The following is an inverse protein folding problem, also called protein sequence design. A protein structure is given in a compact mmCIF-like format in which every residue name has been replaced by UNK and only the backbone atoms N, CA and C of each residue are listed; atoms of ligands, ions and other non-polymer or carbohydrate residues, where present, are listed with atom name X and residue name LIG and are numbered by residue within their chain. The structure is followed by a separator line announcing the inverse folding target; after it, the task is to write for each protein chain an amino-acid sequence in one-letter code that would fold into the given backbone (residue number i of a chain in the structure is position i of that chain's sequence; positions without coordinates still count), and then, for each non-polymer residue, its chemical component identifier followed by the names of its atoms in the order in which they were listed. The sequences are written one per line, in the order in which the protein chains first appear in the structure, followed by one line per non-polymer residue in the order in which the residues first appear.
data_IF_278510783506
#
_entry.id   IF_278510783506
#
_cell.length_a   1.000
_cell.length_b   1.000
_cell.length_c   1.000
_cell.angle_alpha   90.00
_cell.angle_beta   90.00
_cell.angle_gamma   90.00
#
_symmetry.space_group_name_H-M   'P 1'
#
loop_
_entity.id
_entity.type
_entity.pdbx_description
1 polymer ?
#
# COMPACT_ATOMS: atom_id res chain seq x y z
N UNK A 1 3.73 -18.12 7.49
CA UNK A 1 2.69 -16.82 7.62
C UNK A 1 2.41 -16.99 6.25
N UNK A 2 1.53 -17.17 5.76
CA UNK A 2 0.95 -16.65 4.33
C UNK A 2 0.52 -15.20 4.36
N UNK A 3 1.32 -14.48 4.06
CA UNK A 3 1.08 -12.65 4.03
C UNK A 3 -0.29 -12.59 3.21
N UNK A 4 -0.31 -13.17 2.33
CA UNK A 4 -2.08 -13.41 1.50
C UNK A 4 -2.92 -14.40 1.85
N UNK A 5 -3.73 -14.78 1.93
CA UNK A 5 -4.79 -16.11 2.46
C UNK A 5 -6.06 -15.28 0.83
N UNK A 6 -6.01 -16.29 -0.09
CA UNK A 6 -6.73 -16.70 -1.50
C UNK A 6 -7.74 -16.50 -0.77
N UNK A 7 -8.44 -17.57 0.35
CA UNK A 7 -9.77 -18.03 0.82
C UNK A 7 -10.49 -16.36 1.42
N UNK A 8 -9.56 -15.74 2.18
CA UNK A 8 -9.88 -14.66 2.71
C UNK A 8 -9.87 -13.91 2.13
N UNK A 9 -9.09 -13.43 0.76
CA UNK A 9 -9.51 -12.36 -0.14
C UNK A 9 -10.48 -12.51 -0.85
N UNK A 10 -11.19 -13.76 -1.21
CA UNK A 10 -12.13 -14.62 -2.25
C UNK A 10 -13.65 -14.04 -1.29
N UNK A 11 -13.80 -14.41 0.28
CA UNK A 11 -14.73 -13.75 0.93
C UNK A 11 -15.21 -12.64 1.33
N UNK A 12 -13.82 -11.62 1.60
CA UNK A 12 -13.85 -10.32 1.50
C UNK A 12 -14.01 -9.67 0.39
N UNK A 13 -14.04 -10.15 -1.24
CA UNK A 13 -14.25 -9.70 -2.29
C UNK A 13 -15.45 -10.20 -2.89
N UNK A 14 -16.47 -10.91 -2.44
CA UNK A 14 -17.49 -12.18 -2.69
C UNK A 14 -18.49 -10.97 -4.07
N UNK A 15 -18.29 -9.83 -3.77
CA UNK A 15 -19.66 -9.04 -4.75
C UNK A 15 -18.99 -9.07 -5.86
N UNK A 16 -17.24 -9.34 -6.27
CA UNK A 16 -16.34 -9.63 -7.61
C UNK A 16 -16.92 -10.57 -8.37
N UNK A 17 -17.17 -9.93 -9.33
CA UNK A 17 -18.04 -11.09 -10.29
C UNK A 17 -16.71 -11.56 -11.74
N UNK A 18 -16.10 -10.19 -11.57
CA UNK A 18 -14.79 -10.24 -12.68
C UNK A 18 -13.89 -11.70 -12.64
N UNK A 19 -12.41 -11.96 -13.31
CA UNK A 19 -12.00 -12.48 -13.33
C UNK A 19 -10.39 -12.06 -12.33
N UNK A 20 -10.00 -13.52 -11.66
CA UNK A 20 -9.39 -13.08 -10.44
C UNK A 20 -7.72 -13.81 -10.87
N UNK A 21 -6.66 -13.51 -9.92
CA UNK A 21 -5.38 -13.71 -10.15
C UNK A 21 -5.23 -15.24 -9.78
N UNK A 22 -4.34 -15.92 -9.72
CA UNK A 22 -3.75 -17.32 -9.25
C UNK A 22 -4.10 -17.28 -7.20
N UNK A 23 -3.95 -15.62 -6.76
CA UNK A 23 -4.04 -15.55 -5.35
C UNK A 23 -5.79 -15.25 -5.07
N UNK A 24 -6.58 -15.68 -5.83
CA UNK A 24 -8.12 -15.28 -5.73
C UNK A 24 -7.91 -13.94 -5.79
N UNK A 25 -7.06 -12.79 -6.12
CA UNK A 25 -7.40 -11.29 -6.10
C UNK A 25 -8.07 -10.80 -7.18
N UNK A 26 -9.22 -9.78 -7.09
CA UNK A 26 -10.04 -9.02 -8.29
C UNK A 26 -8.81 -8.68 -9.43
N UNK A 27 -8.57 -8.81 -10.85
CA UNK A 27 -8.33 -8.37 -12.03
C UNK A 27 -9.07 -7.22 -12.12
N UNK A 28 -8.55 -6.38 -12.01
CA UNK A 28 -9.53 -5.11 -12.19
C UNK A 28 -9.10 -4.54 -13.84
N UNK A 29 -10.14 -4.35 -14.84
CA UNK A 29 -9.26 -4.15 -16.12
C UNK A 29 -9.27 -2.81 -16.38
N UNK A 30 -7.82 -3.09 -17.53
CA UNK A 30 -6.68 -1.53 -17.50
C UNK A 30 -7.13 -0.66 -17.68
N UNK A 31 -8.24 -0.61 -18.44
CA UNK A 31 -8.96 0.37 -19.00
C UNK A 31 -9.73 1.33 -17.85
N UNK A 32 -10.04 0.71 -16.75
CA UNK A 32 -10.76 1.76 -15.30
C UNK A 32 -9.86 1.62 -14.82
N UNK A 33 -8.77 1.15 -14.98
CA UNK A 33 -7.51 1.70 -13.80
C UNK A 33 -7.11 3.25 -14.43
N UNK A 34 -7.18 3.43 -15.63
CA UNK A 34 -6.76 4.44 -16.62
C UNK A 34 -8.05 5.17 -16.33
N UNK A 35 -9.14 5.21 -16.64
CA UNK A 35 -10.09 6.00 -15.98
C UNK A 35 -10.12 6.70 -14.77
N UNK A 36 -10.47 5.75 -13.90
CA UNK A 36 -10.32 6.20 -12.37
C UNK A 36 -9.02 7.28 -12.23
N UNK A 37 -7.95 7.32 -13.12
CA UNK A 37 -7.28 8.58 -12.68
C UNK A 37 -7.91 10.03 -13.52
N UNK A 38 -8.90 10.14 -13.97
CA UNK A 38 -9.69 11.20 -14.55
C UNK A 38 -10.31 11.54 -13.07
N UNK A 39 -10.45 10.79 -11.98
CA UNK A 39 -11.74 10.45 -10.98
C UNK A 39 -11.07 11.89 -10.22
N UNK A 40 -12.18 13.05 -9.87
CA UNK A 40 -11.70 13.58 -8.89
C UNK A 40 -12.07 13.34 -7.34
N UNK A 41 -11.33 13.67 -6.31
CA UNK A 41 -11.76 13.27 -4.75
C UNK A 41 -13.14 12.64 -4.22
N UNK A 42 -13.77 14.20 -4.87
CA UNK A 42 -15.01 14.71 -4.75
C UNK A 42 -16.15 13.76 -5.29
N UNK A 43 -15.60 13.29 -6.49
CA UNK A 43 -16.43 12.39 -7.52
C UNK A 43 -16.69 11.02 -7.13
N UNK A 44 -15.20 10.62 -6.59
CA UNK A 44 -15.44 9.56 -5.92
C UNK A 44 -15.58 9.20 -4.47
N UNK A 45 -15.76 10.18 -3.61
CA UNK A 45 -15.78 10.14 -2.57
C UNK A 45 -17.65 10.94 -2.16
N UNK A 46 -18.48 10.67 -3.50
CA UNK A 46 -19.88 11.19 -3.65
C UNK A 46 -20.41 9.75 -4.09
N UNK A 47 -19.81 9.12 -4.67
CA UNK A 47 -20.09 7.82 -5.65
C UNK A 47 -20.18 6.66 -4.16
N UNK A 48 -19.05 6.77 -3.70
CA UNK A 48 -18.86 5.79 -2.64
C UNK A 48 -19.94 5.97 -1.78
N UNK A 49 -20.21 7.75 -1.48
CA UNK A 49 -21.22 7.47 -0.24
C UNK A 49 -22.65 7.43 -0.67
N UNK A 50 -23.09 7.46 -1.58
CA UNK A 50 -24.52 7.44 -2.20
C UNK A 50 -25.03 5.57 -2.29
N UNK A 51 -23.34 5.21 -2.55
CA UNK A 51 -23.53 3.50 -2.45
C UNK A 51 -23.28 2.78 -0.95
N UNK A 52 -23.25 3.78 0.29
CA UNK A 52 -23.64 3.30 1.30
C UNK A 52 -22.19 3.43 1.80
N UNK A 53 -21.15 3.83 1.49
CA UNK A 53 -19.42 3.64 1.92
C UNK A 53 -19.49 4.64 2.61
N UNK A 54 -19.84 5.12 3.85
CA UNK A 54 -19.65 6.27 4.46
C UNK A 54 -18.21 6.21 5.25
N UNK A 55 -17.80 7.47 5.47
CA UNK A 55 -16.33 7.68 6.26
C UNK A 55 -15.23 7.12 5.06
N UNK A 56 -15.03 7.05 4.18
CA UNK A 56 -13.86 7.01 3.31
C UNK A 56 -13.04 7.79 3.08
N UNK A 57 -13.45 9.08 3.68
CA UNK A 57 -11.93 10.16 3.18
C UNK A 57 -11.56 10.13 4.51
N UNK A 58 -10.03 10.45 4.44
CA UNK A 58 -9.21 10.74 5.55
C UNK A 58 -8.31 11.72 4.75
N UNK A 59 -8.08 12.73 5.78
CA UNK A 59 -7.25 14.24 4.86
C UNK A 59 -6.12 14.25 5.87
N UNK A 60 -5.45 15.04 5.94
CA UNK A 60 -4.08 16.01 6.19
C UNK A 60 -3.14 14.93 6.19
N UNK A 61 -3.11 14.71 4.73
CA UNK A 61 -1.63 14.35 3.94
C UNK A 61 -0.13 15.16 3.65
N UNK A 62 0.56 14.40 3.92
CA UNK A 62 1.96 15.27 2.67
C UNK A 62 1.96 14.46 1.47
N UNK A 63 1.38 15.40 0.41
CA UNK A 63 1.53 14.39 -0.94
C UNK A 63 2.38 15.27 -1.39
N UNK A 64 3.65 14.47 -1.68
CA UNK A 64 4.99 14.49 -1.94
C UNK A 64 4.59 15.28 -3.57
N UNK A 65 3.66 14.76 -4.57
CA UNK A 65 3.76 15.66 -6.00
C UNK A 65 2.05 15.62 -6.07
N UNK A 66 1.61 16.61 -5.60
CA UNK A 66 0.55 16.77 -5.79
C UNK A 66 -0.88 16.87 -6.62
N UNK A 67 0.28 17.07 -8.16
CA UNK A 67 0.19 17.17 -9.84
C UNK A 67 0.01 15.81 -10.47
N UNK A 68 -0.23 14.82 -9.06
CA UNK A 68 0.04 13.57 -9.82
C UNK A 68 -0.96 12.55 -8.73
N UNK A 69 -1.40 12.00 -9.82
CA UNK A 69 -2.70 11.01 -9.18
C UNK A 69 -2.38 9.44 -9.62
N UNK A 70 -2.75 9.42 -8.21
CA UNK A 70 -2.20 7.38 -8.11
C UNK A 70 -3.67 6.88 -8.21
N UNK A 71 -3.39 5.50 -8.74
CA UNK A 71 -4.45 5.01 -8.80
C UNK A 71 -3.71 3.35 -8.87
N UNK A 72 -4.54 2.42 -7.86
CA UNK A 72 -4.11 1.11 -8.21
C UNK A 72 -5.34 0.45 -7.09
N UNK A 73 -4.46 -1.35 -7.11
CA UNK A 73 -5.10 -2.28 -6.37
C UNK A 73 -4.89 -2.42 -5.11
N UNK A 74 -5.51 -1.88 -4.13
CA UNK A 74 -4.71 -1.73 -3.33
C UNK A 74 -4.47 -2.89 -2.54
N UNK A 75 -3.13 -3.02 -1.63
CA UNK A 75 -2.54 -4.09 -0.81
C UNK A 75 -2.48 -3.63 0.33
N UNK A 76 -3.12 -3.68 1.25
CA UNK A 76 -3.11 -3.45 2.88
C UNK A 76 -2.06 -4.10 3.44
N UNK A 77 -1.88 -3.36 4.43
CA UNK A 77 -0.75 -4.20 6.01
C UNK A 77 -1.05 -3.09 6.56
N UNK A 78 -0.67 -3.53 8.04
CA UNK A 78 -0.90 -2.93 8.99
C UNK A 78 0.22 -3.72 10.18
N UNK A 79 1.21 -2.59 10.99
CA UNK A 79 2.11 -2.52 11.81
C UNK A 79 2.12 -2.30 13.09
N UNK A 80 2.57 -3.19 13.88
CA UNK A 80 1.82 -2.08 15.28
C UNK A 80 3.51 -2.31 15.37
N UNK A 81 3.89 -1.54 17.15
CA UNK A 81 4.76 -1.79 18.29
C UNK A 81 5.68 -2.75 18.17
N UNK A 82 6.86 -2.89 18.00
CA UNK A 82 7.44 -4.04 18.42
C UNK A 82 7.59 -4.96 19.29
N UNK A 83 6.73 -5.99 18.96
CA UNK A 83 6.75 -7.03 20.36
C UNK A 83 7.49 -8.16 20.26
N UNK A 84 8.96 -8.45 21.31
CA UNK A 84 10.04 -9.01 21.15
C UNK A 84 9.34 -10.69 20.55
N UNK A 85 8.20 -11.17 21.82
CA UNK A 85 7.91 -12.22 21.33
C UNK A 85 6.87 -12.60 19.96
N UNK A 86 6.58 -11.84 19.41
CA UNK A 86 5.65 -11.77 18.15
C UNK A 86 6.36 -11.86 16.79
N UNK A 87 7.44 -11.36 17.05
CA UNK A 87 8.87 -10.76 16.39
C UNK A 87 9.52 -11.97 16.08
N UNK A 88 10.01 -12.43 17.13
CA UNK A 88 10.91 -13.58 16.92
C UNK A 88 10.41 -14.79 16.41
N UNK A 89 8.69 -14.90 16.79
CA UNK A 89 8.19 -15.85 15.75
C UNK A 89 7.87 -15.65 14.26
N UNK A 90 7.59 -14.38 13.90
CA UNK A 90 7.36 -13.62 12.13
C UNK A 90 8.74 -14.51 11.94
N UNK A 91 9.59 -13.98 12.08
CA UNK A 91 10.85 -14.05 11.78
C UNK A 91 11.85 -15.51 11.45
N UNK A 92 11.50 -16.13 12.51
CA UNK A 92 11.12 -17.98 12.55
C UNK A 92 10.88 -18.32 11.26
N UNK A 93 9.90 -18.10 11.17
CA UNK A 93 8.69 -18.35 9.89
C UNK A 93 9.19 -17.58 8.45
N UNK A 94 9.53 -16.35 8.63
CA UNK A 94 10.03 -16.15 7.81
C UNK A 94 11.59 -16.61 7.51
N UNK A 95 12.41 -17.12 7.94
CA UNK A 95 14.00 -17.81 7.34
C UNK A 95 13.55 -19.23 6.97
N UNK A 96 12.59 -19.59 7.77
CA UNK A 96 11.89 -21.39 7.15
C UNK A 96 11.35 -21.10 5.33
N UNK A 97 10.60 -20.00 5.31
CA UNK A 97 10.24 -19.42 4.35
C UNK A 97 11.16 -18.85 3.17
N UNK A 98 12.64 -19.01 3.75
CA UNK A 98 13.52 -18.22 2.67
C UNK A 98 13.49 -17.00 2.67
N UNK A 99 12.92 -16.22 3.43
CA UNK A 99 12.06 -14.59 2.74
C UNK A 99 13.55 -13.95 3.48
N UNK A 100 13.77 -12.81 2.26
CA UNK A 100 15.28 -12.24 2.19
C UNK A 100 14.64 -10.62 2.60
N UNK A 101 15.49 -10.25 3.69
CA UNK A 101 15.74 -8.70 4.58
C UNK A 101 14.40 -8.84 5.67
N UNK A 102 13.81 -7.55 5.56
CA UNK A 102 12.78 -7.15 7.00
C UNK A 102 11.43 -7.64 6.37
N UNK A 103 10.75 -7.58 7.22
CA UNK A 103 9.05 -7.98 7.18
C UNK A 103 8.33 -7.08 6.24
N UNK A 104 9.20 -5.35 6.46
CA UNK A 104 8.41 -4.86 5.30
C UNK A 104 8.56 -5.02 3.60
N UNK A 105 9.99 -5.85 3.56
CA UNK A 105 10.50 -6.00 2.37
C UNK A 105 9.80 -7.36 1.55
N UNK A 106 9.38 -8.16 2.97
CA UNK A 106 8.30 -9.38 2.15
C UNK A 106 6.86 -8.60 2.11
N UNK A 107 6.38 -7.75 2.35
CA UNK A 107 5.30 -7.38 1.76
C UNK A 107 5.06 -6.86 0.71
N UNK A 108 6.22 -6.10 0.38
CA UNK A 108 6.86 -5.19 -1.04
C UNK A 108 6.80 -6.46 -2.27
N UNK A 109 7.49 -7.64 -1.82
CA UNK A 109 8.10 -8.54 -2.57
C UNK A 109 6.44 -9.61 -2.98
N UNK A 110 5.30 -8.70 -2.36
CA UNK A 110 3.95 -9.70 -2.57
C UNK A 110 3.32 -8.87 -3.71
N UNK A 111 3.99 -7.53 -4.20
CA UNK A 111 3.25 -6.60 -4.90
C UNK A 111 3.71 -7.03 -6.19
N UNK A 112 2.61 -6.62 -7.75
CA UNK A 112 2.72 -6.93 -8.82
C UNK A 112 2.11 -5.87 -9.61
N UNK A 113 2.18 -5.53 -10.49
CA UNK A 113 1.89 -4.37 -11.66
C UNK A 113 0.56 -3.70 -10.93
N UNK A 114 0.24 -2.44 -11.18
CA UNK A 114 -1.11 -2.03 -10.71
C UNK A 114 -1.58 -1.87 -9.42
N UNK A 115 -0.65 -2.64 -8.16
CA UNK A 115 -1.00 -2.61 -7.23
C UNK A 115 -1.03 -0.94 -6.74
N UNK A 116 -1.68 -0.81 -5.47
CA UNK A 116 -1.07 0.66 -4.60
C UNK A 116 -0.66 -0.42 -3.15
N UNK A 117 0.18 -0.10 -2.53
CA UNK A 117 0.34 -0.18 -1.25
C UNK A 117 -0.56 0.85 -0.29
N UNK A 118 -0.74 -0.09 0.65
CA UNK A 118 -1.54 0.73 1.42
C UNK A 118 -1.11 0.42 3.12
N UNK A 119 -0.47 1.10 4.24
CA UNK A 119 0.59 1.00 5.09
C UNK A 119 -0.23 1.72 6.27
N UNK A 120 -0.77 1.07 7.19
CA UNK A 120 -1.07 1.78 8.56
C UNK A 120 -0.14 1.44 9.57
N UNK A 121 0.78 2.68 10.14
CA UNK A 121 1.16 2.45 11.50
C UNK A 121 0.72 3.84 12.18
N UNK A 122 -0.57 3.59 12.56
CA UNK A 122 -1.03 4.29 13.27
C UNK A 122 -0.98 5.83 13.49
N UNK A 123 -0.75 6.33 12.33
CA UNK A 123 -0.27 7.95 12.24
C UNK A 123 1.59 8.43 12.74
N UNK A 124 1.84 6.86 12.92
CA UNK A 124 3.51 7.33 13.67
C UNK A 124 4.42 7.85 13.03
N UNK A 125 4.72 8.95 13.03
CA UNK A 125 6.18 9.79 12.26
C UNK A 125 7.35 9.27 12.83
N UNK A 126 7.67 9.90 14.28
CA UNK A 126 8.38 9.37 14.88
C UNK A 126 8.94 8.15 15.10
N UNK A 127 9.98 8.34 15.19
CA UNK A 127 10.51 6.83 15.16
C UNK A 127 9.88 5.39 14.12
N UNK A 128 9.16 5.98 13.65
CA UNK A 128 8.32 5.02 12.74
C UNK A 128 8.24 4.76 10.86
N UNK A 129 9.25 5.04 10.33
CA UNK A 129 9.12 4.80 8.83
C UNK A 129 9.09 3.48 8.98
N UNK A 130 8.35 3.31 7.58
CA UNK A 130 8.43 2.19 6.54
C UNK A 130 9.11 2.23 5.78
N UNK A 131 9.49 3.10 4.89
CA UNK A 131 10.04 3.07 3.86
C UNK A 131 10.73 4.15 3.62
N UNK A 132 12.41 3.78 3.44
CA UNK A 132 13.49 4.88 2.70
C UNK A 132 12.98 4.47 0.86
N UNK A 133 14.15 5.11 0.19
CA UNK A 133 14.62 5.61 -0.91
C UNK A 133 14.47 4.16 -1.84
N UNK A 134 15.30 2.63 -0.93
CA UNK A 134 15.78 1.55 -1.78
C UNK A 134 13.93 0.98 -1.76
N UNK A 135 13.26 0.98 -0.35
CA UNK A 135 12.31 0.30 -0.33
C UNK A 135 11.17 0.91 -1.74
N UNK A 136 10.84 2.33 -1.31
CA UNK A 136 10.34 2.84 -2.19
C UNK A 136 10.26 2.65 -3.91
N UNK A 137 11.81 2.65 -4.06
CA UNK A 137 12.14 2.19 -5.31
C UNK A 137 11.54 0.56 -5.88
N UNK A 138 11.54 -0.17 -5.01
CA UNK A 138 11.26 -1.69 -4.92
C UNK A 138 9.53 -1.50 -5.48
N UNK A 139 8.89 -0.80 -4.68
CA UNK A 139 7.32 -0.08 -4.76
C UNK A 139 7.18 -0.23 -6.40
N UNK A 140 7.84 1.28 -6.34
CA UNK A 140 7.69 1.63 -8.05
C UNK A 140 8.29 0.63 -9.17
N UNK A 141 9.24 0.19 -8.86
CA UNK A 141 9.41 -0.79 -9.92
C UNK A 141 8.34 -2.35 -9.88
N UNK A 142 8.08 -2.71 -9.03
CA UNK A 142 7.09 -3.24 -8.94
C UNK A 142 4.91 -3.10 -9.17
N UNK A 143 5.21 -1.85 -8.96
CA UNK A 143 3.62 -1.39 -9.27
C UNK A 143 3.42 -0.56 -10.53
N UNK A 144 4.53 0.32 -10.48
CA UNK A 144 4.16 1.33 -11.71
C UNK A 144 3.91 2.33 -10.84
N UNK A 145 2.99 2.28 -9.90
CA UNK A 145 1.61 3.61 -9.07
C UNK A 145 2.34 4.45 -7.91
N UNK A 146 1.94 4.21 -7.00
CA UNK A 146 2.49 4.80 -5.64
C UNK A 146 2.41 4.39 -4.21
N UNK A 147 2.53 4.80 -3.43
CA UNK A 147 2.33 4.46 -1.83
C UNK A 147 1.67 5.39 -0.97
N UNK A 148 0.53 4.76 0.06
CA UNK A 148 -0.04 5.58 0.66
C UNK A 148 0.31 5.18 2.08
N UNK A 149 0.90 5.52 3.36
CA UNK A 149 1.69 5.18 4.74
C UNK A 149 0.95 5.93 6.21
N UNK A 150 0.32 5.45 6.07
CA UNK A 150 -0.31 6.15 7.97
C UNK A 150 0.92 6.47 8.66
N UNK A 151 1.94 6.61 8.75
CA UNK A 151 2.91 6.72 9.30
C UNK A 151 4.18 7.36 8.06
N UNK A 152 5.45 7.47 8.90
CA UNK A 152 6.43 7.97 8.18
C UNK A 152 7.58 7.31 7.29
N UNK A 153 8.12 8.07 6.63
CA UNK A 153 9.36 7.63 5.65
C UNK A 153 10.25 8.62 5.80
N UNK A 154 11.15 7.94 5.08
CA UNK A 154 12.87 8.71 5.28
C UNK A 154 13.52 8.69 3.59
N UNK A 155 14.68 9.43 3.57
CA UNK A 155 15.03 9.59 2.51
C UNK A 155 14.54 10.33 1.22
N UNK A 156 13.84 11.26 1.83
CA UNK A 156 12.72 11.87 0.89
C UNK A 156 13.12 12.48 -0.28
N UNK A 157 14.77 13.33 -0.07
CA UNK A 157 14.91 13.82 -1.52
C UNK A 157 15.27 12.88 -2.86
N UNK A 158 15.46 11.53 -2.59
CA UNK A 158 15.70 10.64 -3.52
C UNK A 158 14.06 9.96 -4.03
N UNK A 159 13.43 10.15 -2.99
CA UNK A 159 11.56 9.69 -3.23
C UNK A 159 11.02 11.14 -4.65
N UNK A 160 11.39 12.63 -3.98
CA UNK A 160 10.40 13.77 -4.51
C UNK A 160 11.20 13.90 -6.11
N UNK A 161 12.46 12.92 -6.33
CA UNK A 161 13.18 13.06 -7.50
C UNK A 161 12.71 11.77 -8.15
N UNK A 162 11.63 10.76 -7.90
CA UNK A 162 11.34 9.86 -8.80
C UNK A 162 10.47 10.35 -10.17
N UNK A 163 10.62 9.89 -11.03
CA UNK A 163 9.33 9.93 -11.61
C UNK A 163 8.42 9.05 -11.79
N UNK A 164 7.08 9.48 -12.62
CA UNK A 164 6.35 8.47 -12.85
C UNK A 164 5.72 7.96 -11.16
N UNK A 165 5.87 8.83 -10.08
CA UNK A 165 5.67 7.89 -8.39
C UNK A 165 4.73 9.13 -7.32
N UNK A 166 3.98 8.75 -6.69
CA UNK A 166 3.40 9.61 -5.47
C UNK A 166 3.35 9.04 -4.59
N UNK A 167 3.81 9.95 -3.49
CA UNK A 167 3.29 9.28 -1.68
C UNK A 167 2.20 10.03 -1.36
N UNK A 168 1.76 9.50 -0.59
CA UNK A 168 0.64 10.05 1.10
C UNK A 168 1.27 9.12 1.68
N UNK A 169 1.90 10.80 2.82
CA UNK A 169 2.47 9.60 3.95
C UNK A 169 2.26 11.03 5.26
N UNK A 170 2.31 10.63 6.24
CA UNK A 170 2.09 11.17 7.79
C UNK A 170 3.11 12.62 7.79
N UNK A 171 4.27 11.94 7.37
CA UNK A 171 5.71 12.73 7.65
C UNK A 171 6.85 12.21 7.65
N UNK A 172 8.23 12.88 7.66
CA UNK A 172 9.34 12.24 7.59
C UNK A 172 10.08 12.61 8.91
N UNK A 173 10.75 11.27 9.07
CA UNK A 173 11.45 10.75 10.25
C UNK A 173 13.00 10.17 9.57
N UNK A 174 13.74 10.59 9.81
CA UNK A 174 15.02 9.69 9.62
C UNK A 174 15.73 8.56 10.24
N UNK A 175 14.86 7.90 11.30
CA UNK A 175 14.72 6.99 12.04
C UNK A 175 14.60 4.63 10.79
#
# INVERSE_FOLDING_TARGET
MKLTNPEIIKSITSSWNGDRDKNLRPLVPKDLIERMKLVTTEEAWGTCRKNGYHFQFAGNWNNLHPDRVIVGRAVTCRWVPKRPDLNEAIEKQGKEEKRIGFQNSWVIDELVNDDLIVVDLFGKVFDGTFAGDNLTTAIKSKTGTGMVIDGGIRDTQRIYEMEDFNAFVRGFDPS
#
